data_IF_907150963787
#
_entry.id   IF_907150963787
#
_cell.length_a   1.000
_cell.length_b   1.000
_cell.length_c   1.000
_cell.angle_alpha   90.00
_cell.angle_beta   90.00
_cell.angle_gamma   90.00
#
_symmetry.space_group_name_H-M   'P 1'
#
loop_
_entity.id
_entity.type
_entity.pdbx_description
1 polymer ?
#
# COMPACT_ATOMS: atom_id res chain seq x y z
N UNK A 1 -22.36 4.01 3.09
CA UNK A 1 -21.15 4.35 3.24
C UNK A 1 -20.68 5.07 2.15
N UNK A 2 -20.30 6.74 1.95
CA UNK A 2 -19.93 6.89 1.10
C UNK A 2 -18.40 7.31 1.00
N UNK A 3 -16.99 6.78 0.51
CA UNK A 3 -15.71 6.78 0.82
C UNK A 3 -14.71 7.56 -0.38
N UNK A 4 -13.88 8.71 0.33
CA UNK A 4 -13.32 9.26 -0.67
C UNK A 4 -12.26 9.01 -0.30
N UNK A 5 -11.30 7.94 -1.09
CA UNK A 5 -9.43 8.12 -0.75
C UNK A 5 -9.10 9.15 -1.68
N UNK A 6 -7.85 10.15 -0.98
CA UNK A 6 -6.94 10.93 -1.91
C UNK A 6 -5.61 10.72 -1.48
N UNK A 7 -4.88 10.17 -2.35
CA UNK A 7 -3.32 9.91 -2.74
C UNK A 7 -2.81 10.76 -3.46
N UNK A 8 -2.01 11.77 -2.38
CA UNK A 8 -1.21 12.83 -3.23
C UNK A 8 0.44 12.66 -3.03
N UNK A 9 0.58 11.69 -4.02
CA UNK A 9 2.23 11.73 -4.46
C UNK A 9 3.28 12.90 -5.19
N UNK A 10 3.70 13.65 -4.32
CA UNK A 10 4.79 14.26 -5.49
C UNK A 10 6.12 13.71 -5.70
N UNK A 11 5.76 13.80 -7.34
CA UNK A 11 6.73 13.16 -7.92
C UNK A 11 7.99 14.11 -8.59
N UNK A 12 9.10 13.88 -7.93
CA UNK A 12 10.28 14.82 -8.75
C UNK A 12 10.23 14.98 -9.72
N UNK A 13 10.06 15.69 -10.99
CA UNK A 13 10.42 16.01 -12.51
C UNK A 13 11.97 15.90 -12.38
N UNK A 14 12.44 14.76 -13.29
CA UNK A 14 13.76 14.78 -13.79
C UNK A 14 14.12 15.24 -15.36
N UNK A 15 13.40 15.69 -15.50
CA UNK A 15 12.96 16.00 -17.26
C UNK A 15 13.08 17.74 -17.62
N UNK A 16 14.22 18.15 -17.57
CA UNK A 16 14.71 19.80 -18.05
C UNK A 16 14.67 20.71 -16.37
N UNK A 17 15.89 21.24 -16.59
CA UNK A 17 16.53 22.06 -15.73
C UNK A 17 14.91 22.93 -14.72
N UNK A 18 14.04 22.62 -15.03
CA UNK A 18 12.64 23.46 -13.92
C UNK A 18 12.35 22.26 -13.25
N UNK A 19 12.57 23.03 -11.31
CA UNK A 19 12.29 22.22 -10.31
C UNK A 19 10.97 22.59 -10.10
N UNK A 20 10.22 22.08 -10.77
CA UNK A 20 8.33 22.24 -10.87
C UNK A 20 7.96 20.85 -10.57
N UNK A 21 7.72 20.62 -8.95
CA UNK A 21 7.02 19.58 -8.07
C UNK A 21 5.64 18.55 -9.37
N UNK A 22 5.84 17.53 -9.71
CA UNK A 22 4.55 17.51 -10.70
C UNK A 22 3.75 16.50 -9.45
N UNK A 23 2.36 17.15 -9.12
CA UNK A 23 1.48 16.31 -7.87
C UNK A 23 1.13 15.88 -8.93
N UNK A 24 1.33 14.21 -8.48
CA UNK A 24 0.52 12.59 -9.06
C UNK A 24 -0.84 12.55 -7.67
N UNK A 25 -2.01 12.88 -8.20
CA UNK A 25 -3.17 12.80 -7.34
C UNK A 25 -4.23 11.46 -7.73
N UNK A 26 -4.41 10.75 -7.42
CA UNK A 26 -5.56 9.39 -7.75
C UNK A 26 -5.90 9.64 -6.57
N UNK A 27 -7.83 9.74 -7.01
CA UNK A 27 -8.96 10.23 -6.61
C UNK A 27 -9.95 8.89 -7.00
N UNK A 28 -10.29 8.53 -5.67
CA UNK A 28 -10.86 6.84 -5.73
C UNK A 28 -12.40 7.59 -4.66
N UNK A 29 -13.53 7.46 -5.46
CA UNK A 29 -15.06 7.82 -5.52
C UNK A 29 -15.44 6.26 -5.04
N UNK A 30 -15.90 5.98 -4.13
CA UNK A 30 -17.34 4.95 -3.94
C UNK A 30 -18.14 4.67 -3.31
N UNK A 31 -19.05 4.03 -3.42
CA UNK A 31 -20.57 4.18 -2.49
C UNK A 31 -21.16 2.72 -2.32
N UNK A 32 -20.83 2.35 -0.96
CA UNK A 32 -20.94 0.46 -1.30
C UNK A 32 -22.30 0.19 0.52
N UNK A 33 -23.31 0.19 0.29
CA UNK A 33 -24.69 -0.36 0.90
C UNK A 33 -23.83 -2.24 2.13
N UNK A 34 -23.57 -1.45 3.42
CA UNK A 34 -23.04 -2.68 4.17
C UNK A 34 -23.53 -2.75 5.62
N UNK A 35 -24.15 -4.41 5.70
CA UNK A 35 -25.13 -4.04 6.72
C UNK A 35 -24.33 -4.41 7.92
N UNK A 36 -24.66 -3.79 9.53
CA UNK A 36 -24.19 -3.75 10.50
C UNK A 36 -23.43 -5.14 11.19
N UNK A 37 -22.13 -4.97 11.73
CA UNK A 37 -21.66 -6.28 12.42
C UNK A 37 -20.54 -6.79 11.89
N UNK A 38 -20.60 -6.74 10.77
CA UNK A 38 -19.54 -7.83 10.22
C UNK A 38 -18.55 -7.19 9.67
N UNK A 39 -17.57 -7.59 9.51
CA UNK A 39 -16.32 -7.30 9.16
C UNK A 39 -16.24 -7.52 7.58
N UNK A 40 -16.37 -6.82 6.61
CA UNK A 40 -16.49 -6.75 5.19
C UNK A 40 -15.16 -6.12 4.39
N UNK A 41 -14.74 -6.77 3.26
CA UNK A 41 -13.09 -6.72 2.90
C UNK A 41 -13.71 -5.45 1.54
N UNK A 42 -13.38 -4.41 1.97
CA UNK A 42 -13.78 -3.32 0.35
C UNK A 42 -12.92 -3.64 -0.68
N UNK A 43 -11.92 -4.51 -0.98
CA UNK A 43 -11.26 -4.37 -2.01
C UNK A 43 -9.54 -4.34 -1.61
N UNK A 44 -8.67 -4.56 -2.30
CA UNK A 44 -7.16 -4.25 -2.22
C UNK A 44 -6.35 -4.52 -3.50
N UNK A 45 -5.47 -3.85 -3.37
CA UNK A 45 -4.06 -3.62 -4.53
C UNK A 45 -3.48 -4.87 -4.54
N UNK A 46 -2.97 -5.32 -5.82
CA UNK A 46 -2.25 -6.21 -5.60
C UNK A 46 -1.03 -5.87 -6.93
N UNK A 47 -0.01 -5.58 -6.34
CA UNK A 47 1.05 -4.59 -7.23
C UNK A 47 1.99 -6.08 -7.60
N UNK A 48 2.25 -6.20 -9.02
CA UNK A 48 3.68 -7.02 -9.47
C UNK A 48 4.54 -6.47 -10.31
N UNK A 49 5.80 -6.14 -9.54
CA UNK A 49 6.57 -5.61 -10.41
C UNK A 49 7.89 -6.77 -10.66
N UNK A 50 8.26 -6.36 -11.97
CA UNK A 50 8.76 -7.85 -12.31
C UNK A 50 10.42 -7.03 -12.89
N UNK A 51 11.14 -7.41 -12.49
CA UNK A 51 13.14 -6.41 -13.11
C UNK A 51 13.65 -7.33 -13.89
N UNK A 52 14.01 -7.67 -14.83
CA UNK A 52 14.93 -8.26 -15.71
C UNK A 52 15.89 -7.05 -16.18
N UNK A 53 17.35 -7.78 -15.41
CA UNK A 53 18.50 -7.28 -16.02
C UNK A 53 19.75 -8.04 -16.79
N UNK A 54 19.84 -7.76 -17.42
CA UNK A 54 20.75 -8.36 -18.46
C UNK A 54 22.19 -7.92 -18.81
N UNK A 55 23.36 -8.41 -18.24
CA UNK A 55 24.53 -7.21 -18.15
C UNK A 55 25.62 -8.49 -18.82
N UNK A 56 26.43 -7.75 -19.46
CA UNK A 56 27.18 -9.43 -20.02
C UNK A 56 28.50 -8.21 -21.18
N UNK A 57 28.72 -9.03 -21.63
CA UNK A 57 30.47 -8.50 -22.35
C UNK A 57 29.90 -7.88 -23.37
N UNK A 58 29.70 -6.20 -24.23
CA UNK A 58 29.13 -6.29 -25.42
C UNK A 58 29.60 -7.03 -26.80
N UNK A 59 28.81 -7.17 -27.96
CA UNK A 59 29.31 -8.31 -28.68
C UNK A 59 29.65 -9.56 -28.77
N UNK A 60 30.09 -10.01 -27.19
CA UNK A 60 30.32 -11.56 -27.24
C UNK A 60 28.66 -11.96 -26.50
N UNK A 61 28.27 -11.65 -25.92
CA UNK A 61 26.48 -11.37 -25.00
C UNK A 61 25.59 -12.16 -26.15
N UNK A 62 25.98 -11.25 -27.39
CA UNK A 62 24.83 -11.81 -28.84
C UNK A 62 25.43 -12.93 -29.23
N UNK A 63 26.58 -13.34 -29.06
CA UNK A 63 26.45 -14.47 -30.00
C UNK A 63 25.53 -15.61 -30.12
N UNK A 64 24.69 -16.24 -30.81
CA UNK A 64 24.06 -16.97 -30.55
C UNK A 64 25.01 -19.14 -30.32
N UNK A 65 23.46 -19.18 -29.73
CA UNK A 65 24.82 -20.98 -28.89
C UNK A 65 25.81 -20.43 -27.30
N UNK A 66 26.34 -19.09 -27.34
CA UNK A 66 27.39 -19.30 -26.77
C UNK A 66 27.28 -17.63 -25.53
N UNK A 67 26.29 -16.96 -26.24
CA UNK A 67 26.25 -15.77 -25.40
C UNK A 67 25.89 -15.93 -24.21
N UNK A 68 25.74 -16.89 -23.17
CA UNK A 68 24.75 -16.96 -21.80
C UNK A 68 26.26 -17.44 -20.72
N UNK A 69 27.24 -17.52 -21.73
CA UNK A 69 28.53 -17.64 -20.83
C UNK A 69 29.06 -16.30 -20.41
N UNK A 70 28.60 -15.25 -21.36
CA UNK A 70 29.44 -13.85 -21.57
C UNK A 70 28.29 -13.21 -20.77
N UNK A 71 27.01 -13.32 -20.55
CA UNK A 71 25.85 -13.01 -19.94
C UNK A 71 25.60 -12.91 -18.57
N UNK A 72 25.26 -12.22 -17.58
CA UNK A 72 24.41 -12.11 -16.30
C UNK A 72 23.05 -12.12 -16.43
N UNK A 73 22.24 -13.11 -16.54
CA UNK A 73 20.68 -12.23 -16.30
C UNK A 73 19.83 -12.56 -14.72
N UNK A 74 20.13 -11.48 -14.17
CA UNK A 74 19.40 -11.03 -13.10
C UNK A 74 17.64 -11.14 -13.29
N UNK A 75 17.10 -11.58 -12.71
CA UNK A 75 15.38 -11.64 -12.37
C UNK A 75 14.98 -11.33 -10.99
N UNK A 76 14.44 -10.19 -11.04
CA UNK A 76 13.90 -9.87 -9.81
C UNK A 76 12.37 -9.78 -9.57
N UNK A 77 11.70 -10.25 -8.58
CA UNK A 77 10.27 -10.23 -8.61
C UNK A 77 9.76 -9.77 -7.16
N UNK A 78 8.71 -8.71 -6.80
CA UNK A 78 8.56 -8.08 -6.07
C UNK A 78 6.90 -7.94 -5.92
N UNK A 79 6.08 -8.45 -5.09
CA UNK A 79 4.87 -8.71 -4.68
C UNK A 79 4.78 -7.74 -3.47
N UNK A 80 3.10 -7.29 -3.73
CA UNK A 80 2.91 -6.10 -2.51
C UNK A 80 1.17 -6.08 -2.75
N UNK A 81 0.80 -6.70 -1.87
CA UNK A 81 -0.52 -7.13 -1.63
C UNK A 81 -0.99 -5.94 -0.27
N UNK A 82 -2.00 -5.05 -0.60
CA UNK A 82 -2.45 -4.12 -0.08
C UNK A 82 -4.19 -4.29 0.63
N UNK A 83 -4.91 -4.78 1.81
CA UNK A 83 -5.99 -5.27 2.28
C UNK A 83 -6.77 -4.48 2.36
N UNK A 84 -7.95 -3.59 2.87
CA UNK A 84 -8.91 -2.86 2.99
C UNK A 84 -9.74 -3.66 3.42
N UNK A 85 -9.77 -3.68 4.83
CA UNK A 85 -11.23 -4.02 5.63
C UNK A 85 -12.07 -3.02 6.64
N UNK A 86 -13.12 -3.32 6.60
CA UNK A 86 -14.02 -2.60 7.59
C UNK A 86 -15.06 -3.02 8.72
N UNK A 87 -15.29 -2.18 9.43
CA UNK A 87 -16.55 -3.38 9.97
C UNK A 87 -17.61 -1.66 10.76
N UNK A 88 -18.27 -1.95 9.83
CA UNK A 88 -19.18 -0.66 10.52
C UNK A 88 -20.07 -1.41 11.81
N UNK A 89 -20.53 -0.58 13.01
CA UNK A 89 -21.05 -0.55 13.50
C UNK A 89 -22.05 0.58 13.86
N UNK A 90 -23.42 0.35 14.05
CA UNK A 90 -24.50 0.83 14.56
C UNK A 90 -24.64 1.59 15.87
N UNK A 91 -24.61 2.60 16.12
CA UNK A 91 -24.79 3.06 17.82
C UNK A 91 -25.64 3.78 17.61
N UNK A 92 -27.09 3.18 18.45
CA UNK A 92 -28.42 3.63 18.63
C UNK A 92 -28.64 4.61 19.91
N UNK A 93 -27.70 4.45 20.77
CA UNK A 93 -27.80 4.70 22.04
C UNK A 93 -26.61 5.62 22.43
N UNK A 94 -26.43 7.14 22.77
CA UNK A 94 -25.62 7.72 23.43
C UNK A 94 -24.79 6.86 24.54
N UNK A 95 -25.29 6.31 25.56
CA UNK A 95 -24.66 5.90 27.04
C UNK A 95 -23.86 4.63 26.50
N UNK A 96 -23.96 3.92 24.56
CA UNK A 96 -23.28 2.96 24.22
C UNK A 96 -22.13 3.57 23.54
N UNK A 97 -22.21 4.76 23.23
CA UNK A 97 -21.30 5.53 22.47
C UNK A 97 -20.04 5.56 23.46
N UNK A 98 -20.53 6.34 24.55
CA UNK A 98 -19.56 6.85 25.99
C UNK A 98 -18.37 5.50 26.53
N UNK A 99 -19.62 4.06 26.39
CA UNK A 99 -18.82 2.68 26.82
C UNK A 99 -17.92 2.21 25.90
N UNK A 100 -18.05 2.43 24.89
CA UNK A 100 -17.50 1.97 23.66
C UNK A 100 -16.03 2.98 23.04
N UNK A 101 -15.94 3.99 23.53
CA UNK A 101 -14.68 4.59 23.62
C UNK A 101 -14.34 4.93 24.70
N UNK A 102 -14.72 4.36 25.88
CA UNK A 102 -13.84 4.30 26.81
C UNK A 102 -13.05 3.27 26.72
N UNK A 103 -14.02 1.75 26.31
CA UNK A 103 -13.12 0.58 26.73
C UNK A 103 -12.06 0.38 25.12
N UNK A 104 -12.59 1.08 24.20
CA UNK A 104 -11.16 1.42 23.07
C UNK A 104 -9.97 2.50 23.48
N UNK A 105 -10.00 3.65 24.24
CA UNK A 105 -8.92 4.05 24.97
C UNK A 105 -8.13 3.54 25.44
N UNK A 106 -8.84 2.94 26.36
CA UNK A 106 -8.18 2.33 27.78
C UNK A 106 -7.61 0.93 26.99
N UNK A 107 -7.80 0.18 26.10
CA UNK A 107 -6.87 -0.63 25.18
C UNK A 107 -5.91 -0.26 24.41
N UNK A 108 -6.17 1.26 23.65
CA UNK A 108 -5.21 1.81 23.05
C UNK A 108 -3.77 2.38 24.01
N UNK A 109 -4.12 3.08 25.04
CA UNK A 109 -3.25 3.52 25.82
C UNK A 109 -2.52 2.07 26.39
N UNK A 110 -2.74 0.80 26.94
CA UNK A 110 -2.37 -0.02 27.31
C UNK A 110 -1.38 -0.83 26.44
N UNK A 111 -1.81 -1.05 24.85
CA UNK A 111 -1.14 -1.41 24.28
C UNK A 111 0.21 -0.46 23.90
N UNK A 112 -0.03 1.06 23.60
CA UNK A 112 1.05 2.28 24.10
C UNK A 112 2.13 2.08 24.83
N UNK A 113 1.65 1.36 26.38
CA UNK A 113 2.39 1.38 27.43
C UNK A 113 3.10 -0.02 27.45
N UNK A 114 2.85 -0.87 26.85
CA UNK A 114 3.62 -2.28 26.73
C UNK A 114 4.23 -1.97 25.74
N UNK A 115 4.39 -0.98 24.11
CA UNK A 115 5.49 -0.87 23.85
C UNK A 115 6.68 0.16 24.35
N UNK A 116 6.14 0.95 25.54
CA UNK A 116 7.40 2.19 25.98
C UNK A 116 8.06 1.11 27.15
N UNK A 117 7.60 -0.29 27.28
CA UNK A 117 8.22 -0.80 28.33
C UNK A 117 9.49 -1.70 27.87
N UNK A 118 8.91 -1.87 26.32
CA UNK A 118 9.83 -2.96 25.47
C UNK A 118 11.06 -2.52 25.06
N UNK A 119 11.97 -1.26 25.19
CA UNK A 119 13.24 -0.77 25.38
C UNK A 119 13.82 -0.80 26.50
#
# INVERSE_FOLDING_TARGET
>A
LNFELENNEAVKTTTSGLDSPTIRQQKIKSTIAVQSGNTIVLGGLIKDKREGTVTGIPLLKDIPYLGWLFSKKTKSMVRTELVVLITPRVIQNRNDAILITTEFKRKLTGIFEELENEK
#
